data_IF_418590222287
#
_entry.id   IF_418590222287
#
_cell.length_a   1.000
_cell.length_b   1.000
_cell.length_c   1.000
_cell.angle_alpha   90.00
_cell.angle_beta   90.00
_cell.angle_gamma   90.00
#
_symmetry.space_group_name_H-M   'P 1'
#
loop_
_entity.id
_entity.type
_entity.pdbx_description
1 polymer ?
#
# COMPACT_ATOMS: atom_id res chain seq x y z
N UNK A 1 21.33 -27.98 -21.41
CA UNK A 1 20.14 -27.87 -21.13
C UNK A 1 19.80 -26.56 -21.15
N UNK A 2 19.33 -25.55 -21.41
CA UNK A 2 19.10 -24.34 -20.88
C UNK A 2 17.58 -24.02 -20.01
N UNK A 3 17.37 -24.04 -19.21
CA UNK A 3 16.43 -24.12 -18.71
C UNK A 3 16.07 -22.41 -18.62
N UNK A 4 15.78 -21.72 -19.91
CA UNK A 4 14.88 -19.74 -19.22
C UNK A 4 14.56 -19.93 -18.42
N UNK A 5 14.52 -19.09 -17.20
CA UNK A 5 13.64 -18.79 -16.13
C UNK A 5 12.61 -18.10 -17.24
N UNK A 6 11.21 -18.57 -17.24
CA UNK A 6 9.53 -18.04 -17.62
C UNK A 6 9.53 -17.12 -16.50
N UNK A 7 10.01 -16.16 -16.06
CA UNK A 7 8.84 -14.98 -15.38
C UNK A 7 7.85 -15.58 -15.99
N UNK A 8 6.90 -15.23 -14.96
CA UNK A 8 5.39 -15.49 -15.55
C UNK A 8 4.68 -14.20 -15.96
N UNK A 9 5.09 -13.96 -16.89
CA UNK A 9 4.39 -12.55 -17.68
C UNK A 9 2.87 -12.51 -17.15
N UNK A 10 1.90 -12.37 -16.33
CA UNK A 10 0.41 -12.40 -16.28
C UNK A 10 0.41 -11.36 -17.31
N UNK A 11 -0.75 -12.22 -18.53
CA UNK A 11 -1.00 -11.41 -19.80
C UNK A 11 -2.20 -10.26 -19.50
N UNK A 12 -1.95 -9.58 -18.52
CA UNK A 12 -3.17 -8.40 -17.79
C UNK A 12 -2.38 -7.19 -17.63
N UNK A 13 -2.80 -5.86 -18.24
CA UNK A 13 -2.80 -4.30 -17.84
C UNK A 13 -1.55 -4.17 -18.02
N UNK A 14 -1.07 -3.71 -18.47
CA UNK A 14 0.19 -2.73 -18.87
C UNK A 14 0.22 -1.35 -17.58
N UNK A 15 0.78 -0.85 -16.90
CA UNK A 15 1.28 -0.09 -15.86
C UNK A 15 0.40 1.62 -16.92
N UNK A 16 0.74 1.40 -17.63
CA UNK A 16 0.22 2.56 -18.64
C UNK A 16 -1.06 2.35 -18.47
N UNK A 17 -1.55 1.26 -19.04
CA UNK A 17 -3.15 0.74 -19.17
C UNK A 17 -3.97 1.28 -17.60
N UNK A 18 -3.29 0.67 -16.46
CA UNK A 18 -3.81 0.78 -15.32
C UNK A 18 -3.56 1.95 -15.21
N UNK A 19 -2.65 2.75 -14.79
CA UNK A 19 -2.34 4.86 -14.50
C UNK A 19 -4.03 5.29 -15.35
N UNK A 20 -3.98 5.26 -16.82
CA UNK A 20 -5.06 5.58 -17.23
C UNK A 20 -6.52 5.32 -16.72
N UNK A 21 -6.58 4.58 -16.71
CA UNK A 21 -7.99 3.30 -16.19
C UNK A 21 -8.23 4.03 -14.37
N UNK A 22 -6.74 4.09 -13.72
CA UNK A 22 -7.11 4.79 -12.72
C UNK A 22 -8.04 6.22 -12.41
N UNK A 23 -7.12 7.17 -12.81
CA UNK A 23 -6.90 8.62 -13.30
C UNK A 23 -8.77 8.52 -14.24
N UNK A 24 -8.75 7.57 -14.80
CA UNK A 24 -10.62 7.76 -15.64
C UNK A 24 -11.13 7.58 -14.45
N UNK A 25 -11.18 6.37 -13.45
CA UNK A 25 -12.46 6.05 -12.52
C UNK A 25 -12.14 7.43 -11.46
N UNK A 26 -10.88 7.80 -10.94
CA UNK A 26 -11.10 9.04 -10.00
C UNK A 26 -11.53 10.40 -10.71
N UNK A 27 -11.61 10.26 -11.87
CA UNK A 27 -11.81 11.58 -12.23
C UNK A 27 -13.17 12.25 -11.89
N UNK A 28 -13.23 13.30 -11.41
CA UNK A 28 -14.12 14.07 -10.83
C UNK A 28 -14.68 14.15 -9.48
N UNK A 29 -13.49 13.48 -8.58
CA UNK A 29 -13.90 13.11 -6.84
C UNK A 29 -12.75 14.39 -6.29
N UNK A 30 -12.80 15.15 -6.94
CA UNK A 30 -11.73 16.23 -6.11
C UNK A 30 -10.11 15.78 -5.57
N UNK A 31 -9.95 14.96 -6.16
CA UNK A 31 -8.53 14.33 -5.45
C UNK A 31 -7.70 15.67 -5.42
N UNK A 32 -6.30 15.81 -4.55
CA UNK A 32 -5.09 16.49 -4.81
C UNK A 32 -4.61 16.63 -5.71
N UNK A 33 -3.70 17.68 -6.16
CA UNK A 33 -2.77 17.57 -7.03
C UNK A 33 -1.65 16.47 -7.33
N UNK A 34 -1.02 15.95 -8.22
CA UNK A 34 -0.22 15.08 -8.11
C UNK A 34 0.88 15.69 -7.47
N UNK A 35 1.51 14.63 -6.68
CA UNK A 35 2.57 14.72 -5.89
C UNK A 35 4.20 15.09 -6.91
N UNK A 36 5.02 15.92 -6.26
CA UNK A 36 6.29 16.06 -6.98
C UNK A 36 7.42 15.17 -7.10
N UNK A 37 8.12 15.03 -7.99
CA UNK A 37 9.30 14.10 -7.61
C UNK A 37 10.27 14.27 -6.73
N UNK A 38 10.42 15.53 -6.25
CA UNK A 38 11.02 16.08 -5.02
C UNK A 38 10.48 15.62 -3.85
N UNK A 39 9.12 15.42 -3.83
CA UNK A 39 7.92 14.69 -2.38
C UNK A 39 8.39 13.14 -2.22
N UNK A 40 8.70 12.64 -3.33
CA UNK A 40 8.68 11.25 -3.73
C UNK A 40 10.18 10.76 -3.30
N UNK A 41 11.58 11.41 -4.11
CA UNK A 41 12.96 11.77 -3.02
C UNK A 41 12.97 11.60 -2.21
N UNK A 42 12.53 12.51 -1.45
CA UNK A 42 12.58 12.54 -0.19
C UNK A 42 11.83 11.59 0.92
N UNK A 43 11.01 10.94 0.75
CA UNK A 43 10.02 9.81 1.10
C UNK A 43 10.69 8.64 0.81
N UNK A 44 11.50 8.25 -0.10
CA UNK A 44 12.41 7.27 -0.28
C UNK A 44 13.51 7.66 0.43
N UNK A 45 14.18 8.57 1.00
CA UNK A 45 15.17 8.60 1.75
C UNK A 45 14.68 8.10 3.27
N UNK A 46 13.64 8.75 3.35
CA UNK A 46 13.08 8.35 4.96
C UNK A 46 12.85 7.00 5.33
N UNK A 47 12.13 6.34 4.16
CA UNK A 47 12.26 5.24 4.38
C UNK A 47 13.27 4.06 4.21
N UNK A 48 14.24 4.49 3.17
CA UNK A 48 15.65 3.73 3.19
C UNK A 48 15.70 3.08 1.58
N UNK A 49 14.48 3.17 0.93
CA UNK A 49 14.55 1.94 0.42
C UNK A 49 13.21 2.70 -1.35
N UNK A 50 13.61 2.38 -2.39
CA UNK A 50 13.16 3.03 -3.39
C UNK A 50 11.87 3.11 -3.11
N UNK A 51 10.68 3.59 -4.02
CA UNK A 51 9.36 3.43 -4.04
C UNK A 51 8.93 2.60 -5.19
N UNK A 52 8.15 1.34 -4.74
CA UNK A 52 7.59 0.45 -6.06
C UNK A 52 7.03 1.33 -7.36
N UNK A 53 7.70 0.76 -8.53
CA UNK A 53 7.38 2.01 -10.11
C UNK A 53 5.69 2.71 -9.97
N UNK A 54 5.24 1.39 -10.15
CA UNK A 54 3.83 2.04 -9.94
C UNK A 54 3.06 2.50 -8.80
N UNK A 55 4.08 2.14 -8.04
CA UNK A 55 3.09 3.77 -6.87
C UNK A 55 3.88 4.88 -6.91
N UNK A 56 5.00 4.96 -7.26
CA UNK A 56 5.38 5.84 -7.55
C UNK A 56 4.68 6.98 -8.77
N UNK A 57 4.64 6.22 -10.34
CA UNK A 57 3.71 6.29 -11.23
C UNK A 57 2.35 7.04 -10.56
N UNK A 58 1.36 6.51 -9.38
CA UNK A 58 0.07 7.04 -9.04
C UNK A 58 0.38 8.12 -8.17
N UNK A 59 1.57 8.57 -7.76
CA UNK A 59 1.86 9.62 -6.71
C UNK A 59 2.30 10.66 -7.94
N UNK A 60 2.82 10.39 -8.77
CA UNK A 60 3.59 11.12 -9.58
C UNK A 60 1.99 12.09 -10.64
N UNK A 61 1.17 10.36 -11.07
CA UNK A 61 0.68 11.29 -12.59
C UNK A 61 -0.70 11.00 -12.00
N UNK A 62 -1.29 10.57 -10.83
CA UNK A 62 -2.77 10.35 -10.86
C UNK A 62 -2.99 12.08 -9.48
N UNK A 63 -2.46 11.55 -8.74
CA UNK A 63 -2.98 12.22 -7.30
C UNK A 63 -2.02 12.21 -6.10
N UNK A 64 -1.81 12.77 -5.55
CA UNK A 64 -1.43 13.02 -4.15
C UNK A 64 -1.78 11.93 -2.82
N UNK A 65 -2.13 11.14 -2.70
CA UNK A 65 -3.31 10.08 -2.50
C UNK A 65 -4.82 10.09 -2.76
N UNK A 66 -5.98 9.38 -1.71
CA UNK A 66 -6.92 9.21 -2.26
C UNK A 66 -7.42 8.23 -3.41
N UNK A 67 -6.82 7.63 -3.90
CA UNK A 67 -6.72 6.81 -4.66
C UNK A 67 -6.76 5.42 -4.17
N UNK A 68 -7.51 4.21 -4.67
CA UNK A 68 -7.92 2.87 -3.82
C UNK A 68 -9.11 2.57 -3.28
N UNK A 69 -9.07 1.62 -2.88
CA UNK A 69 -10.23 1.13 -2.22
C UNK A 69 -11.24 2.15 -0.92
N UNK A 70 -9.69 2.31 -0.08
CA UNK A 70 -9.97 3.33 1.59
C UNK A 70 -9.21 4.16 1.21
N UNK A 71 -8.83 4.94 0.07
CA UNK A 71 -8.25 6.33 -0.11
C UNK A 71 -6.87 6.33 0.60
N UNK A 72 -5.73 5.78 -0.02
CA UNK A 72 -4.58 6.02 0.02
C UNK A 72 -4.23 7.24 0.88
N UNK A 73 -3.24 7.04 2.18
CA UNK A 73 -2.83 8.21 2.29
C UNK A 73 -1.99 9.44 1.25
N UNK A 74 -1.85 10.59 1.71
CA UNK A 74 -1.05 11.68 0.71
C UNK A 74 0.08 11.15 0.99
N UNK A 75 1.02 11.49 0.31
CA UNK A 75 2.46 11.74 0.46
C UNK A 75 3.00 13.05 1.32
N UNK A 76 2.05 13.71 1.04
CA UNK A 76 2.50 15.24 1.79
C UNK A 76 1.42 15.45 2.33
N UNK A 77 1.35 16.28 3.17
CA UNK A 77 0.77 17.44 3.94
C UNK A 77 -0.46 17.95 2.92
N UNK A 78 -1.43 17.46 2.38
CA UNK A 78 -2.55 18.26 1.60
C UNK A 78 -3.57 18.94 2.08
N UNK A 79 -3.72 19.27 3.55
CA UNK A 79 -4.61 19.75 4.27
C UNK A 79 -5.94 19.62 4.47
N UNK A 80 -6.36 18.31 4.23
CA UNK A 80 -7.36 17.21 3.71
C UNK A 80 -6.91 15.79 3.72
N UNK A 81 -7.11 15.51 4.76
CA UNK A 81 -6.21 13.69 4.74
C UNK A 81 -7.16 13.05 4.57
N UNK A 82 -6.59 11.48 4.10
CA UNK A 82 -7.36 10.32 3.61
C UNK A 82 -6.93 9.54 4.95
N UNK A 83 -6.31 10.11 6.20
CA UNK A 83 -6.02 8.76 6.94
C UNK A 83 -6.09 9.72 8.68
N UNK A 84 -5.70 9.32 9.74
CA UNK A 84 -5.41 9.69 10.79
C UNK A 84 -4.18 10.95 11.07
N UNK A 85 -3.53 10.05 9.81
CA UNK A 85 -2.08 10.98 9.96
C UNK A 85 -1.95 11.76 8.71
N UNK A 86 -1.47 13.26 8.47
CA UNK A 86 -1.42 14.31 7.87
C UNK A 86 -0.83 13.67 6.13
N UNK A 87 0.28 12.51 6.58
CA UNK A 87 0.72 12.46 5.57
C UNK A 87 1.33 11.23 5.48
N UNK A 88 1.80 10.02 4.88
CA UNK A 88 2.48 8.50 4.67
C UNK A 88 4.05 8.56 5.25
N UNK A 89 4.29 9.91 5.79
CA UNK A 89 6.12 10.20 6.57
C UNK A 89 5.55 10.45 8.34
N UNK A 90 4.63 11.19 8.16
CA UNK A 90 3.89 10.76 10.01
C UNK A 90 3.38 9.03 10.34
N UNK A 91 2.54 8.69 9.26
CA UNK A 91 2.35 7.21 9.21
C UNK A 91 3.81 6.21 9.87
N UNK A 92 4.75 6.43 8.43
CA UNK A 92 5.13 5.61 8.39
C UNK A 92 6.50 5.65 10.01
N UNK A 93 6.74 6.83 10.79
CA UNK A 93 6.88 7.46 11.70
C UNK A 93 6.44 6.29 13.12
N UNK A 94 4.92 6.77 12.83
CA UNK A 94 4.58 6.10 14.00
C UNK A 94 4.67 4.47 14.25
N UNK A 95 4.76 3.54 12.99
CA UNK A 95 5.31 2.61 13.13
C UNK A 95 6.81 1.95 13.16
N UNK A 96 7.58 2.96 13.30
CA UNK A 96 9.38 2.68 13.46
C UNK A 96 10.04 2.34 14.89
N UNK A 97 8.86 2.20 15.82
CA UNK A 97 9.15 1.89 17.53
C UNK A 97 9.81 0.43 17.32
N UNK A 98 10.40 0.21 17.71
CA UNK A 98 12.09 -0.65 18.13
C UNK A 98 11.10 -2.41 17.60
N UNK A 99 10.08 -2.07 18.25
CA UNK A 99 8.97 -3.75 17.98
C UNK A 99 8.10 -3.51 16.65
N UNK A 100 7.97 -2.55 15.97
CA UNK A 100 7.69 -2.27 15.08
C UNK A 100 7.72 -2.96 13.80
N UNK A 101 7.38 -2.63 12.82
CA UNK A 101 7.06 -2.65 10.97
C UNK A 101 8.51 -2.89 11.07
N UNK A 102 9.10 -4.25 10.14
CA UNK A 102 10.47 -4.18 9.11
C UNK A 102 10.68 -3.17 8.33
N UNK A 103 11.85 -2.65 8.22
CA UNK A 103 12.11 -1.37 7.47
C UNK A 103 11.75 -1.83 6.23
N UNK A 104 11.51 -0.67 5.31
CA UNK A 104 11.19 -0.77 4.31
C UNK A 104 9.54 -1.26 3.69
N UNK A 105 8.83 -1.63 4.65
CA UNK A 105 7.24 -2.12 4.75
C UNK A 105 6.52 -0.46 5.02
N UNK A 106 5.66 0.12 4.48
CA UNK A 106 5.37 1.44 4.31
C UNK A 106 3.79 1.33 4.58
N UNK A 107 3.38 1.92 5.68
CA UNK A 107 1.60 2.28 5.99
C UNK A 107 1.44 3.05 4.79
N UNK A 108 0.18 2.47 3.93
CA UNK A 108 0.10 3.16 2.43
C UNK A 108 -1.84 3.40 3.03
N UNK A 109 -2.47 2.89 3.26
CA UNK A 109 -3.89 2.93 3.33
C UNK A 109 -4.41 2.89 4.56
N UNK A 110 -4.73 3.85 4.91
CA UNK A 110 -5.52 3.63 6.52
C UNK A 110 -6.98 3.52 6.58
N UNK A 111 -7.88 2.21 7.25
CA UNK A 111 -8.69 1.58 7.30
C UNK A 111 -9.92 1.70 8.75
N UNK A 112 -9.21 2.52 9.22
CA UNK A 112 -10.05 2.77 10.85
C UNK A 112 -9.71 1.63 11.92
N UNK A 113 -9.71 1.91 13.25
CA UNK A 113 -9.64 1.14 14.21
C UNK A 113 -8.31 0.83 13.94
N UNK A 114 -7.30 1.96 13.52
CA UNK A 114 -5.50 1.52 13.56
C UNK A 114 -5.41 -0.28 12.83
N UNK A 115 -5.62 -0.16 11.99
CA UNK A 115 -5.78 -1.07 10.72
C UNK A 115 -5.64 -0.76 9.69
N UNK A 116 -4.48 -1.25 9.05
CA UNK A 116 -3.64 -0.41 7.99
C UNK A 116 -3.20 -1.47 6.46
N UNK A 117 -3.62 -1.12 5.28
CA UNK A 117 -2.37 -1.73 3.78
C UNK A 117 -1.39 -1.22 4.08
N UNK A 118 -0.23 -2.09 4.04
CA UNK A 118 0.72 -1.43 3.97
C UNK A 118 1.43 -2.14 2.98
N UNK A 119 2.73 -1.41 2.47
CA UNK A 119 3.17 -1.92 0.93
C UNK A 119 4.73 -2.18 2.01
N UNK A 120 5.42 -3.34 0.87
CA UNK A 120 7.09 -3.28 0.90
C UNK A 120 7.69 -2.77 -0.10
N UNK A 121 8.51 -1.69 -0.19
CA UNK A 121 9.39 -1.30 -0.74
C UNK A 121 10.97 -2.08 -0.99
N UNK A 122 10.48 -3.52 -0.39
CA UNK A 122 12.06 -4.03 -0.66
C UNK A 122 11.70 -5.00 -1.90
N UNK A 123 10.00 -5.34 -2.12
CA UNK A 123 10.02 -6.01 -3.43
C UNK A 123 9.65 -4.87 -4.70
N UNK A 124 9.89 -5.35 -5.78
CA UNK A 124 9.53 -4.64 -7.33
C UNK A 124 8.27 -3.93 -7.64
N UNK A 125 7.97 -5.38 -7.30
CA UNK A 125 6.18 -5.17 -7.39
C UNK A 125 5.35 -4.32 -6.24
N UNK A 126 5.88 -4.05 -5.14
CA UNK A 126 5.01 -3.58 -4.25
C UNK A 126 4.26 -4.11 -3.73
N UNK A 127 4.71 -5.58 -3.06
CA UNK A 127 4.13 -6.62 -2.25
C UNK A 127 2.84 -6.34 -0.94
N UNK A 128 1.67 -6.07 -1.25
CA UNK A 128 0.78 -5.73 0.18
C UNK A 128 0.35 -6.73 1.20
N UNK A 129 0.68 -6.06 2.46
CA UNK A 129 0.48 -6.47 3.95
C UNK A 129 -0.68 -5.58 4.69
N UNK A 130 -1.29 -6.68 5.63
CA UNK A 130 -2.26 -6.21 5.85
C UNK A 130 -1.82 -5.83 7.73
N UNK A 131 -2.14 -4.96 8.48
CA UNK A 131 -2.06 -4.67 9.40
C UNK A 131 -3.08 -4.63 10.38
N UNK A 132 -3.23 -5.37 11.45
CA UNK A 132 -4.20 -5.66 12.13
C UNK A 132 -4.47 -5.85 13.52
N UNK A 133 -4.01 -4.87 14.72
CA UNK A 133 -3.57 -4.79 16.23
C UNK A 133 -4.79 -5.54 16.79
N UNK A 134 -6.13 -5.63 16.20
CA UNK A 134 -7.52 -5.88 17.03
C UNK A 134 -7.44 -7.64 16.83
N UNK A 135 -6.69 -8.01 16.55
CA UNK A 135 -6.14 -9.67 16.40
C UNK A 135 -5.53 -9.98 17.87
N UNK A 136 -5.15 -11.02 18.18
CA UNK A 136 -4.79 -12.09 20.07
C UNK A 136 -3.61 -11.49 19.93
N UNK A 137 -2.99 -10.83 19.20
CA UNK A 137 -1.61 -10.04 19.76
C UNK A 137 -0.89 -9.13 18.80
N UNK A 138 -0.07 -8.38 18.67
CA UNK A 138 0.71 -7.64 17.58
C UNK A 138 1.12 -8.69 16.99
N UNK A 139 1.58 -9.76 17.66
CA UNK A 139 2.68 -10.59 16.69
C UNK A 139 1.82 -11.48 15.37
N UNK A 140 0.21 -10.96 15.52
CA UNK A 140 -0.19 -12.13 14.54
C UNK A 140 -1.07 -10.69 13.34
N UNK A 141 -0.76 -9.47 14.60
CA UNK A 141 -1.01 -7.84 13.50
C UNK A 141 -0.84 -8.37 12.23
N UNK A 142 0.47 -8.37 11.39
CA UNK A 142 1.09 -8.52 10.51
C UNK A 142 0.82 -9.62 9.71
N UNK A 143 0.54 -9.92 8.55
CA UNK A 143 -0.08 -10.55 7.52
C UNK A 143 0.37 -10.62 6.03
N UNK A 144 1.23 -11.12 5.04
CA UNK A 144 1.12 -11.04 3.58
C UNK A 144 -0.63 -11.11 2.86
N UNK A 145 -1.08 -9.86 2.15
CA UNK A 145 -1.99 -10.14 1.34
C UNK A 145 -1.48 -11.04 0.34
N UNK A 146 -0.63 -11.40 -0.60
CA UNK A 146 0.01 -12.20 -1.37
C UNK A 146 -0.75 -11.72 -2.49
N UNK A 147 -0.94 -10.16 -2.55
CA UNK A 147 -1.19 -9.55 -4.17
C UNK A 147 -0.11 -8.74 -4.43
N UNK A 148 0.07 -8.30 -4.98
CA UNK A 148 1.04 -7.27 -5.90
C UNK A 148 0.40 -5.95 -6.23
N UNK A 149 0.48 -4.48 -5.79
CA UNK A 149 -0.45 -3.81 -5.86
C UNK A 149 -0.93 -3.58 -7.41
N UNK A 150 -0.21 -4.00 -8.24
CA UNK A 150 -1.61 -3.58 -9.84
C UNK A 150 -2.16 -4.89 -9.47
N UNK A 151 -2.35 -6.15 -8.97
CA UNK A 151 -3.56 -6.66 -8.69
C UNK A 151 -4.55 -5.96 -8.43
N UNK A 152 -4.17 -5.51 -7.14
CA UNK A 152 -4.90 -4.78 -5.85
C UNK A 152 -5.42 -3.70 -6.77
N UNK A 153 -4.96 -2.47 -7.49
CA UNK A 153 -5.48 -1.62 -8.02
C UNK A 153 -6.29 -2.09 -9.46
N UNK A 154 -5.94 -3.27 -9.54
CA UNK A 154 -6.82 -3.49 -11.14
C UNK A 154 -8.01 -4.29 -10.53
N UNK A 155 -8.14 -4.73 -9.37
CA UNK A 155 -9.34 -5.53 -8.71
C UNK A 155 -10.12 -4.38 -8.04
N UNK A 156 -9.84 -3.06 -7.65
CA UNK A 156 -10.59 -2.11 -7.37
C UNK A 156 -11.14 -1.21 -8.99
N UNK A 157 -10.47 -0.61 -9.82
CA UNK A 157 -10.79 -0.60 -10.89
C UNK A 157 -12.33 -1.51 -11.17
N UNK A 158 -12.08 -2.70 -11.41
CA UNK A 158 -13.00 -3.60 -11.65
C UNK A 158 -14.23 -3.78 -10.14
N UNK A 159 -13.98 -3.12 -9.16
CA UNK A 159 -15.32 -3.28 -8.11
C UNK A 159 -15.10 -4.62 -7.82
N UNK A 160 -13.93 -5.65 -7.51
CA UNK A 160 -13.58 -7.21 -7.05
C UNK A 160 -12.61 -6.69 -6.04
N UNK A 161 -12.11 -5.38 -5.23
CA UNK A 161 -11.27 -5.21 -4.43
C UNK A 161 -11.65 -6.26 -2.81
N UNK A 162 -10.99 -6.42 -2.25
CA UNK A 162 -11.08 -7.01 -0.99
C UNK A 162 -11.02 -5.58 0.08
N UNK A 163 -12.05 -5.20 0.62
CA UNK A 163 -11.71 -4.55 1.73
C UNK A 163 -12.08 -5.06 3.07
N UNK A 164 -10.93 -5.80 2.93
CA UNK A 164 -10.91 -6.68 4.30
C UNK A 164 -11.61 -7.22 5.36
N UNK A 165 -11.81 -7.99 6.20
CA UNK A 165 -10.13 -8.78 6.35
C UNK A 165 -9.78 -9.58 5.45
N UNK A 166 -8.25 -9.95 5.13
CA UNK A 166 -8.05 -10.53 3.99
C UNK A 166 -7.55 -12.07 4.67
N UNK A 167 -7.64 -13.13 3.34
CA UNK A 167 -7.96 -14.15 3.71
C UNK A 167 -6.60 -14.92 4.25
N UNK A 168 -5.44 -14.76 4.16
CA UNK A 168 -4.36 -14.91 3.73
C UNK A 168 -3.49 -15.16 5.15
N UNK A 169 -4.31 -14.94 6.60
CA UNK A 169 -4.06 -14.38 7.63
C UNK A 169 -3.69 -15.95 8.42
N UNK A 170 -2.31 -16.20 8.89
CA UNK A 170 -2.01 -17.48 9.64
C UNK A 170 -2.99 -17.06 11.02
N UNK A 171 -4.08 -18.04 11.09
CA UNK A 171 -5.16 -18.11 12.05
C UNK A 171 -4.06 -18.61 13.23
N UNK A 172 -4.27 -17.59 14.98
CA UNK A 172 -4.22 -17.81 15.80
C UNK A 172 -4.27 -19.20 16.57
N UNK A 173 -3.53 -20.10 16.78
CA UNK A 173 -3.05 -21.02 17.24
C UNK A 173 -4.87 -20.63 18.42
N UNK A 174 -5.31 -21.48 19.37
CA UNK A 174 -5.75 -21.87 20.85
C UNK A 174 -4.89 -21.39 21.52
N UNK A 175 -3.27 -21.29 21.36
CA UNK A 175 -2.09 -21.53 22.36
C UNK A 175 -2.04 -19.59 22.28
N UNK A 176 -2.59 -18.94 21.72
CA UNK A 176 -2.03 -17.48 20.93
C UNK A 176 -3.35 -16.54 22.29
N UNK A 177 -2.89 -16.81 23.58
CA UNK A 177 -2.98 -15.85 24.74
C UNK A 177 -2.57 -14.54 24.30
N UNK A 178 -4.42 -13.98 24.27
CA UNK A 178 -4.04 -11.82 24.62
C UNK A 178 -3.38 -11.98 25.48
N UNK A 179 -1.75 -11.71 25.48
CA UNK A 179 -1.02 -10.48 26.34
C UNK A 179 -1.27 -9.41 26.09
#
# INVERSE_FOLDING_TARGET
MDKASGVAEYPGVTDDELVLAIRTHVAGRGLPDPASADDVAAFERVVGHPMPELLRRMYLEVANGGFGPWEVASLTDTGDWFSDCADITMAYRGFADPDGLPPGIVPLMDRGCAMWTLIDFRTADGQLWDWDPNLCCMQHALAPLGQPLAQWLTDWVHGKAHEGPYPQRVLATADCRNQ
#
